data_IF_151831826948
#
_entry.id   IF_151831826948
#
_cell.length_a   1.000
_cell.length_b   1.000
_cell.length_c   1.000
_cell.angle_alpha   90.00
_cell.angle_beta   90.00
_cell.angle_gamma   90.00
#
_symmetry.space_group_name_H-M   'P 1'
#
loop_
_entity.id
_entity.type
_entity.pdbx_description
1 polymer ?
#
# COMPACT_ATOMS: atom_id res chain seq x y z
N UNK A 1 -5.23 13.03 29.18
CA UNK A 1 -5.41 12.39 27.89
C UNK A 1 -5.00 12.75 27.09
N UNK A 2 -4.11 11.94 26.41
CA UNK A 2 -3.32 12.24 25.05
C UNK A 2 -4.59 12.06 24.24
N UNK A 3 -5.20 13.16 23.40
CA UNK A 3 -6.09 13.31 22.47
C UNK A 3 -5.59 12.21 21.38
N UNK A 4 -6.28 11.23 20.98
CA UNK A 4 -6.64 10.14 19.69
C UNK A 4 -5.76 11.28 18.45
N UNK A 5 -4.93 11.54 17.87
CA UNK A 5 -4.97 12.12 16.24
C UNK A 5 -5.79 10.69 15.78
N UNK A 6 -6.73 11.33 14.43
CA UNK A 6 -7.28 10.72 13.75
C UNK A 6 -6.70 10.39 12.31
N UNK A 7 -6.33 11.96 11.90
CA UNK A 7 -5.81 12.07 10.38
C UNK A 7 -3.91 12.71 10.53
N UNK A 8 -3.21 12.19 9.27
CA UNK A 8 -2.39 12.26 8.99
C UNK A 8 -2.00 12.93 8.06
N UNK A 9 -1.75 14.30 8.04
CA UNK A 9 -1.58 15.03 6.71
C UNK A 9 -0.07 14.49 6.03
N UNK A 10 0.19 14.44 4.45
CA UNK A 10 1.02 13.82 3.69
C UNK A 10 0.90 14.24 2.15
N UNK A 11 1.54 14.76 1.62
CA UNK A 11 1.58 15.49 0.20
C UNK A 11 0.39 16.09 -0.41
N UNK A 12 -0.39 16.54 0.90
CA UNK A 12 -1.88 16.94 0.03
C UNK A 12 -2.90 15.95 0.32
N UNK A 13 -2.90 14.55 1.11
CA UNK A 13 -3.39 13.35 1.71
C UNK A 13 -3.89 13.82 3.10
N UNK A 14 -4.89 13.01 3.92
CA UNK A 14 -5.47 13.18 5.08
C UNK A 14 -5.84 11.37 5.67
N UNK A 15 -4.55 11.59 5.44
CA UNK A 15 -4.14 9.38 5.94
C UNK A 15 -5.03 9.46 7.73
N UNK A 16 -5.62 8.24 7.48
CA UNK A 16 -6.04 7.53 8.48
C UNK A 16 -5.95 6.92 9.52
N UNK A 17 -4.75 6.63 9.05
CA UNK A 17 -3.61 5.71 10.27
C UNK A 17 -2.30 6.48 10.41
N UNK A 18 -1.40 6.70 11.44
CA UNK A 18 0.04 7.20 11.60
C UNK A 18 0.81 5.63 10.93
N UNK A 19 -0.09 4.45 10.68
CA UNK A 19 0.49 3.50 9.83
C UNK A 19 1.07 3.61 7.97
N UNK A 20 -0.46 4.13 7.61
CA UNK A 20 -0.54 4.97 6.45
C UNK A 20 0.55 5.86 6.30
N UNK A 21 0.74 6.59 7.02
CA UNK A 21 1.87 7.77 6.72
C UNK A 21 3.11 7.15 7.00
N UNK A 22 3.56 6.19 8.04
CA UNK A 22 4.73 5.47 7.74
C UNK A 22 4.83 4.97 5.91
N UNK A 23 3.95 3.77 5.55
CA UNK A 23 4.09 3.53 4.75
C UNK A 23 4.10 4.36 3.36
N UNK A 24 3.36 5.32 3.40
CA UNK A 24 3.54 6.34 2.51
C UNK A 24 4.71 7.32 2.31
N UNK A 25 5.08 7.23 3.28
CA UNK A 25 7.03 8.14 3.72
C UNK A 25 7.79 7.27 3.05
N UNK A 26 7.60 5.73 3.18
CA UNK A 26 8.52 4.81 2.81
C UNK A 26 8.14 4.54 1.07
N UNK A 27 7.18 4.44 0.46
CA UNK A 27 6.98 4.83 -0.89
C UNK A 27 7.50 6.06 -1.56
N UNK A 28 7.35 7.31 -0.92
CA UNK A 28 7.70 8.58 -1.64
C UNK A 28 9.58 8.13 -1.46
N UNK A 29 9.82 7.63 0.15
CA UNK A 29 11.80 7.59 -0.24
C UNK A 29 11.97 6.92 -0.91
N UNK A 30 11.51 5.47 -1.35
CA UNK A 30 11.66 4.85 -2.79
C UNK A 30 11.41 5.38 -3.56
N UNK A 31 10.82 6.53 -4.21
CA UNK A 31 10.27 7.24 -5.36
C UNK A 31 9.20 5.83 -5.92
N UNK A 32 8.32 5.65 -5.55
CA UNK A 32 7.42 4.50 -5.77
C UNK A 32 6.09 5.46 -6.11
N UNK A 33 5.37 5.66 -7.11
CA UNK A 33 4.44 6.49 -7.59
C UNK A 33 3.04 6.01 -6.97
N UNK A 34 2.35 6.33 -6.02
CA UNK A 34 1.13 5.78 -5.46
C UNK A 34 -0.45 6.79 -5.13
N UNK A 35 -1.47 6.76 -5.82
CA UNK A 35 -2.08 7.09 -5.54
C UNK A 35 -3.31 6.82 -4.00
N UNK A 36 -3.91 7.31 -3.50
CA UNK A 36 -4.59 7.70 -1.92
C UNK A 36 -5.74 7.30 -1.99
N UNK A 37 -6.55 6.12 -1.57
CA UNK A 37 -8.12 5.69 -1.46
C UNK A 37 -8.43 5.98 -3.20
N UNK A 38 -8.14 5.15 -4.36
CA UNK A 38 -8.17 6.23 -5.29
C UNK A 38 -9.57 6.07 -5.83
N UNK A 39 -10.48 4.82 -5.56
CA UNK A 39 -11.74 5.04 -5.77
C UNK A 39 -12.49 4.12 -4.64
N UNK A 40 -13.65 3.70 -4.86
CA UNK A 40 -14.76 2.76 -4.61
C UNK A 40 -14.73 1.51 -5.42
N UNK A 41 -14.40 0.33 -5.37
CA UNK A 41 -14.62 -0.36 -6.31
C UNK A 41 -15.88 -1.28 -5.59
N UNK A 42 -16.71 -1.22 -6.79
CA UNK A 42 -18.39 -2.72 -6.60
C UNK A 42 -17.85 -3.77 -6.93
N UNK A 43 -17.34 -4.84 -5.94
CA UNK A 43 -17.17 -6.11 -6.71
C UNK A 43 -17.77 -7.47 -5.49
N UNK A 44 -19.10 -7.39 -6.72
CA UNK A 44 -20.08 -8.62 -6.60
C UNK A 44 -20.66 -8.73 -5.29
N UNK A 45 -21.53 -7.23 -4.85
CA UNK A 45 -22.15 -6.92 -4.24
C UNK A 45 -21.14 -6.62 -2.41
N UNK A 46 -19.87 -6.73 -2.53
CA UNK A 46 -18.72 -5.92 -1.63
C UNK A 46 -18.45 -4.58 -2.52
N UNK A 47 -18.33 -3.44 -1.05
CA UNK A 47 -17.61 -2.54 -1.40
C UNK A 47 -16.45 -2.40 -1.14
N UNK A 48 -15.18 -2.17 -1.67
CA UNK A 48 -13.75 -1.85 -1.67
C UNK A 48 -13.74 -0.51 -1.42
N UNK A 49 -12.50 -0.58 -0.98
CA UNK A 49 -11.78 0.88 -1.23
C UNK A 49 -10.08 0.51 -0.74
N UNK A 50 -9.39 0.40 -1.45
CA UNK A 50 -8.09 0.16 -1.30
C UNK A 50 -7.37 1.38 -0.83
N UNK A 51 -6.36 1.28 0.46
CA UNK A 51 -5.43 2.29 0.93
C UNK A 51 -5.11 3.09 -0.63
N UNK A 52 -4.27 2.11 -1.11
CA UNK A 52 -3.58 2.51 -2.02
C UNK A 52 -3.18 1.73 -3.13
N UNK A 53 -3.03 2.72 -4.63
CA UNK A 53 -2.75 1.82 -5.93
C UNK A 53 -1.51 2.70 -6.40
N UNK A 54 -0.76 1.53 -6.60
CA UNK A 54 0.13 1.84 -7.53
C UNK A 54 0.14 1.74 -9.07
N UNK A 55 -0.51 3.00 -10.09
CA UNK A 55 -0.25 2.79 -11.33
C UNK A 55 0.58 2.23 -12.19
N UNK A 56 1.64 1.93 -11.96
CA UNK A 56 3.15 1.33 -12.29
C UNK A 56 2.79 -0.39 -12.65
N UNK A 57 2.68 -0.23 -11.57
CA UNK A 57 2.16 -2.23 -11.56
C UNK A 57 0.66 -2.72 -11.70
N UNK A 58 0.06 -1.58 -11.64
CA UNK A 58 -1.76 -1.64 -11.84
C UNK A 58 -2.29 -2.97 -10.24
N UNK A 59 -1.48 -2.39 -9.88
CA UNK A 59 -2.34 -3.22 -8.26
C UNK A 59 -2.08 -2.24 -6.48
N UNK A 60 -3.05 -2.69 -5.81
CA UNK A 60 -3.56 -2.68 -4.93
C UNK A 60 -3.24 -2.83 -3.58
N UNK A 61 -2.73 -1.83 -2.69
CA UNK A 61 -1.93 -2.11 -1.14
C UNK A 61 -2.85 -1.71 -0.59
N UNK A 62 -2.77 -2.55 0.80
CA UNK A 62 -4.37 -2.75 1.68
C UNK A 62 -3.10 -2.52 3.07
N UNK A 63 -3.55 -1.65 4.02
CA UNK A 63 -3.04 -1.02 5.06
C UNK A 63 -3.51 -1.71 6.38
N UNK A 64 -2.49 -3.05 7.23
CA UNK A 64 -3.42 -3.78 7.98
C UNK A 64 -2.16 -3.51 9.69
N UNK A 65 -2.41 -3.32 10.53
CA UNK A 65 -2.10 -3.23 12.02
C UNK A 65 -1.65 -4.49 12.56
N UNK A 66 -2.06 -5.58 12.21
CA UNK A 66 -1.86 -6.96 12.30
C UNK A 66 -1.78 -7.81 11.28
N UNK A 67 -1.55 -8.76 10.85
CA UNK A 67 -2.36 -9.93 10.06
C UNK A 67 -3.84 -9.78 9.78
N UNK A 68 -4.13 -9.50 8.52
CA UNK A 68 -5.56 -9.77 8.21
C UNK A 68 -6.08 -11.53 8.35
N UNK A 69 -7.15 -11.14 8.21
CA UNK A 69 -8.31 -11.72 8.94
C UNK A 69 -8.27 -12.58 7.62
N UNK A 70 -9.20 -14.19 7.84
CA UNK A 70 -9.57 -14.77 6.13
C UNK A 70 -10.71 -14.55 5.22
N UNK A 71 -11.40 -13.21 6.41
CA UNK A 71 -12.41 -12.64 5.34
C UNK A 71 -11.68 -11.42 4.36
N UNK A 72 -11.09 -10.52 5.39
CA UNK A 72 -10.11 -9.86 4.53
C UNK A 72 -9.63 -10.14 3.15
N UNK A 73 -8.78 -11.19 3.45
CA UNK A 73 -8.03 -12.14 2.67
C UNK A 73 -9.25 -12.40 1.22
N UNK A 74 -9.90 -12.95 1.45
CA UNK A 74 -10.87 -13.32 0.33
C UNK A 74 -11.89 -12.47 0.01
N UNK A 75 -12.02 -11.13 0.69
CA UNK A 75 -12.21 -9.77 -0.28
C UNK A 75 -11.13 -8.98 -1.26
N UNK A 76 -9.99 -9.55 -0.67
CA UNK A 76 -8.91 -8.94 -1.69
C UNK A 76 -8.91 -9.87 -2.91
N UNK A 77 -8.90 -11.48 -2.37
CA UNK A 77 -9.05 -12.27 -3.78
C UNK A 77 -10.30 -11.91 -4.65
N UNK A 78 -11.27 -11.41 -4.47
CA UNK A 78 -12.49 -10.89 -4.77
C UNK A 78 -12.41 -10.58 -5.73
N UNK A 79 -11.57 -9.37 -5.40
CA UNK A 79 -11.22 -7.56 -5.97
C UNK A 79 -10.49 -8.04 -6.98
N UNK A 80 -9.17 -8.95 -6.87
CA UNK A 80 -8.26 -9.82 -7.90
C UNK A 80 -8.79 -10.95 -9.06
N UNK A 81 -10.17 -11.15 -8.56
CA UNK A 81 -10.46 -11.87 -9.55
C UNK A 81 -11.71 -11.08 -10.75
N UNK A 82 -12.13 -10.09 -10.00
CA UNK A 82 -12.80 -9.66 -10.78
C UNK A 82 -12.13 -8.05 -11.28
N UNK A 83 -10.90 -7.69 -11.33
CA UNK A 83 -10.81 -6.41 -11.53
C UNK A 83 -9.20 -6.96 -12.15
N UNK A 84 -8.73 -8.15 -12.00
CA UNK A 84 -7.28 -8.51 -12.69
C UNK A 84 -6.29 -7.68 -11.49
N UNK A 85 -6.34 -6.91 -10.84
CA UNK A 85 -5.38 -6.32 -10.10
C UNK A 85 -5.28 -6.85 -8.69
N UNK A 86 -3.96 -7.08 -8.58
CA UNK A 86 -3.17 -8.05 -7.47
C UNK A 86 -3.54 -6.99 -6.19
N UNK A 87 -4.11 -7.37 -4.72
CA UNK A 87 -4.33 -6.69 -3.74
C UNK A 87 -2.82 -7.15 -2.73
N UNK A 88 -2.05 -6.53 -2.08
CA UNK A 88 -0.42 -6.91 -1.27
C UNK A 88 -0.99 -6.64 -0.28
N UNK A 89 -0.89 -6.86 0.84
CA UNK A 89 -1.42 -6.43 2.27
C UNK A 89 -0.08 -5.98 3.05
N UNK A 90 -0.01 -4.58 3.58
CA UNK A 90 1.29 -4.04 4.06
C UNK A 90 1.13 -4.10 5.75
N UNK A 91 1.98 -4.93 5.94
CA UNK A 91 1.50 -5.86 7.55
C UNK A 91 1.66 -4.56 8.40
N UNK A 92 1.88 -4.53 9.67
CA UNK A 92 2.37 -3.85 10.62
C UNK A 92 2.51 -1.93 10.16
N UNK A 93 3.19 -1.23 11.27
CA UNK A 93 4.07 -0.30 10.97
C UNK A 93 5.26 -0.48 10.77
N UNK A 94 5.77 0.45 9.64
CA UNK A 94 7.57 0.13 9.59
C UNK A 94 8.17 0.70 10.52
N UNK A 95 9.32 0.20 10.76
CA UNK A 95 9.90 0.68 11.66
C UNK A 95 11.56 0.50 11.23
N UNK A 96 12.46 1.44 11.55
CA UNK A 96 13.79 1.26 11.29
C UNK A 96 15.02 1.27 12.35
N UNK A 97 15.97 1.24 12.88
CA UNK A 97 17.37 1.11 13.31
C UNK A 97 18.32 1.67 12.23
N UNK A 98 19.71 1.04 12.68
CA UNK A 98 20.52 1.24 12.17
C UNK A 98 20.52 0.24 11.08
N UNK A 99 20.34 -1.54 11.20
CA UNK A 99 20.38 -2.90 10.61
C UNK A 99 19.84 -2.97 9.91
N UNK A 100 18.21 -1.89 9.60
CA UNK A 100 17.43 -1.89 8.81
C UNK A 100 15.93 -2.43 9.00
N UNK A 101 15.21 -2.44 8.34
CA UNK A 101 13.71 -2.43 8.90
C UNK A 101 13.11 -3.43 9.48
N UNK A 102 12.45 -2.99 10.34
CA UNK A 102 11.65 -3.87 11.48
C UNK A 102 10.22 -4.04 11.49
N UNK A 103 9.68 -4.80 12.28
CA UNK A 103 8.37 -5.18 13.05
C UNK A 103 7.26 -4.66 11.40
N UNK A 104 7.63 -4.97 10.56
CA UNK A 104 6.71 -5.03 8.78
C UNK A 104 6.57 -6.07 8.53
N UNK A 105 5.93 -6.52 7.45
CA UNK A 105 6.18 -7.02 6.21
C UNK A 105 5.04 -6.87 5.32
N UNK A 106 5.57 -7.85 4.21
CA UNK A 106 4.08 -7.97 3.19
C UNK A 106 3.44 -9.21 2.83
N UNK A 107 2.54 -9.04 3.06
CA UNK A 107 1.66 -10.00 2.82
C UNK A 107 1.05 -10.22 1.58
N UNK A 108 1.68 -11.27 0.46
CA UNK A 108 1.09 -11.29 -0.90
C UNK A 108 0.69 -12.47 -1.45
N UNK A 109 -0.55 -12.98 -2.21
CA UNK A 109 -0.89 -13.76 -2.63
C UNK A 109 -0.10 -14.55 -3.63
N UNK A 110 -0.06 -15.84 -3.39
CA UNK A 110 1.01 -16.89 -4.29
C UNK A 110 0.20 -18.07 -4.73
N UNK A 111 -0.26 -18.54 -5.98
CA UNK A 111 -1.27 -19.32 -6.03
C UNK A 111 -2.67 -19.38 -5.59
N UNK A 112 -2.61 -20.33 -4.22
CA UNK A 112 -4.03 -20.39 -3.34
C UNK A 112 -3.23 -20.28 -2.04
N UNK A 113 -2.23 -19.39 -1.23
CA UNK A 113 -1.29 -19.27 -0.58
C UNK A 113 -1.17 -17.98 -0.10
N UNK A 114 -0.90 -17.62 0.95
CA UNK A 114 -0.41 -16.10 1.54
C UNK A 114 1.16 -16.05 2.03
N UNK A 115 2.15 -15.31 0.68
CA UNK A 115 3.35 -15.71 1.06
C UNK A 115 3.96 -14.46 2.30
N UNK A 116 4.44 -14.51 2.99
CA UNK A 116 4.97 -13.46 3.85
C UNK A 116 6.51 -13.17 3.65
N UNK A 117 6.38 -11.71 3.25
CA UNK A 117 7.82 -10.92 2.79
C UNK A 117 8.27 -10.14 3.83
N UNK A 118 9.71 -10.34 4.36
CA UNK A 118 10.00 -9.16 5.34
C UNK A 118 10.40 -8.26 4.83
N UNK A 119 10.33 -6.85 5.19
CA UNK A 119 10.87 -5.30 4.68
C UNK A 119 12.46 -5.60 4.86
N UNK A 120 13.26 -6.27 6.08
CA UNK A 120 14.41 -6.37 6.01
C UNK A 120 15.31 -6.94 4.63
N UNK A 121 14.19 -8.33 4.16
CA UNK A 121 15.09 -8.77 3.07
C UNK A 121 15.20 -7.77 1.52
N UNK A 122 13.34 -7.12 1.72
CA UNK A 122 13.84 -6.55 0.87
C UNK A 122 14.44 -4.96 0.91
N UNK A 123 14.67 -4.58 2.05
CA UNK A 123 16.14 -3.61 2.01
C UNK A 123 17.36 -4.40 1.95
N UNK A 124 17.72 -5.58 2.11
CA UNK A 124 19.10 -5.93 1.64
C UNK A 124 19.33 -6.05 0.18
N UNK A 125 17.91 -6.20 -0.71
CA UNK A 125 17.90 -5.96 -2.12
C UNK A 125 18.19 -4.88 -2.34
N UNK A 126 17.25 -3.59 -1.55
CA UNK A 126 17.21 -2.47 -2.15
C UNK A 126 18.64 -1.83 -1.67
N UNK A 127 19.67 -2.19 -0.93
CA UNK A 127 20.54 -1.96 -0.82
C UNK A 127 22.17 -2.66 -1.52
N UNK A 128 21.52 -3.98 -2.61
CA UNK A 128 22.61 -4.48 -3.12
C UNK A 128 22.46 -4.08 -4.30
N UNK A 129 21.52 -3.24 -4.86
CA UNK A 129 20.58 -3.00 -5.86
C UNK A 129 20.95 -1.59 -6.48
N UNK A 130 20.42 -1.28 -5.57
CA UNK A 130 19.99 0.41 -5.53
C UNK A 130 21.29 1.51 -4.53
N UNK A 131 21.99 0.63 -3.71
CA UNK A 131 23.08 0.86 -3.52
C UNK A 131 22.24 1.50 -1.92
N UNK A 132 23.85 2.38 -1.14
CA UNK A 132 23.84 2.71 0.36
C UNK A 132 22.83 3.99 0.04
N UNK A 133 22.94 5.09 -0.63
CA UNK A 133 22.33 6.27 0.16
C UNK A 133 20.77 6.16 -0.54
N UNK A 134 20.35 5.07 -1.37
CA UNK A 134 18.72 4.60 -1.56
C UNK A 134 18.83 3.85 -0.08
N UNK A 135 18.81 2.95 -0.03
CA UNK A 135 18.88 2.30 1.46
C UNK A 135 19.17 2.98 2.31
N UNK A 136 19.79 3.94 2.54
CA UNK A 136 19.81 5.06 3.76
C UNK A 136 18.68 6.23 3.81
N UNK A 137 18.33 6.58 2.70
CA UNK A 137 16.74 7.19 2.50
C UNK A 137 15.42 6.74 2.63
N UNK A 138 15.59 5.26 2.73
CA UNK A 138 14.65 4.32 2.62
C UNK A 138 14.40 4.04 4.37
N UNK A 139 15.75 3.65 4.85
CA UNK A 139 15.29 3.54 6.25
C UNK A 139 15.01 4.94 7.29
N UNK A 140 15.25 5.77 6.61
CA UNK A 140 15.49 7.27 7.46
C UNK A 140 13.85 7.88 7.48
N UNK A 141 12.99 7.30 6.09
CA UNK A 141 11.60 8.07 5.83
C UNK A 141 11.22 7.14 6.78
N UNK A 142 10.98 6.00 7.58
CA UNK A 142 10.33 5.50 9.13
C UNK A 142 10.85 5.14 9.73
N UNK A 143 12.19 6.15 10.15
CA UNK A 143 12.69 5.83 11.58
C UNK A 143 11.83 7.13 12.73
N UNK A 144 11.63 7.09 13.54
CA UNK A 144 11.04 7.15 14.45
C UNK A 144 11.76 8.80 14.79
N UNK A 145 10.99 9.70 14.93
CA UNK A 145 11.46 11.40 15.01
C UNK A 145 10.80 11.73 15.94
N UNK A 146 11.14 12.56 17.14
CA UNK A 146 10.72 13.09 18.18
C UNK A 146 9.90 14.77 17.27
N UNK A 147 10.02 14.45 15.81
CA UNK A 147 9.29 16.04 15.39
C UNK A 147 7.88 14.90 14.95
N UNK A 148 7.66 13.86 14.88
CA UNK A 148 6.35 13.47 14.49
C UNK A 148 4.93 13.38 15.32
N UNK A 149 5.65 13.91 16.72
CA UNK A 149 4.85 14.81 17.94
C UNK A 149 4.21 15.68 17.45
N UNK A 150 4.90 16.59 16.59
CA UNK A 150 4.82 18.06 16.49
C UNK A 150 3.57 18.11 15.42
N UNK A 151 2.50 18.72 15.88
CA UNK A 151 1.52 19.11 14.60
C UNK A 151 1.34 20.81 14.50
N UNK A 152 1.10 20.94 12.87
CA UNK A 152 1.00 22.48 13.02
C UNK A 152 -0.49 22.89 13.55
N UNK A 153 -0.47 23.52 13.69
CA UNK A 153 -1.98 24.12 14.33
C UNK A 153 -3.00 24.34 12.78
N UNK A 154 -2.03 24.46 12.34
CA UNK A 154 -3.66 24.03 10.83
C UNK A 154 -3.70 22.99 10.48
N UNK A 155 -3.47 21.91 11.32
CA UNK A 155 -3.69 20.34 11.18
C UNK A 155 -4.69 20.12 12.52
N UNK A 156 -4.37 20.68 13.70
CA UNK A 156 -5.26 20.35 14.70
C UNK A 156 -6.57 21.19 14.25
N UNK A 157 -6.63 22.16 13.52
CA UNK A 157 -8.05 22.95 13.49
C UNK A 157 -8.43 22.20 12.28
N UNK A 158 -8.28 21.79 11.16
CA UNK A 158 -8.96 20.71 10.24
C UNK A 158 -9.03 19.44 10.99
N UNK A 159 -8.57 19.11 11.70
CA UNK A 159 -9.32 17.31 12.22
C UNK A 159 -10.69 18.34 13.04
N UNK A 160 -10.75 19.10 13.65
CA UNK A 160 -11.24 19.34 14.97
C UNK A 160 -12.60 19.71 14.11
N UNK A 161 -11.87 20.28 12.68
CA UNK A 161 -13.45 20.86 12.20
C UNK A 161 -14.15 19.30 11.19
N UNK A 162 -13.57 18.32 10.86
CA UNK A 162 -13.74 17.20 10.01
C UNK A 162 -14.67 16.29 11.57
N UNK A 163 -14.15 16.83 12.76
CA UNK A 163 -14.95 15.89 13.77
C UNK A 163 -16.49 16.21 14.16
N UNK A 164 -16.64 17.72 13.95
CA UNK A 164 -17.29 18.55 14.04
C UNK A 164 -18.47 18.68 12.94
N UNK A 165 -17.71 18.01 11.54
CA UNK A 165 -19.18 17.77 10.62
C UNK A 165 -19.71 16.62 10.90
N UNK A 166 -20.66 16.27 10.39
CA UNK A 166 -21.35 15.13 10.41
C UNK A 166 -20.66 13.86 9.69
N UNK A 167 -20.64 12.71 9.90
CA UNK A 167 -19.78 11.66 9.67
C UNK A 167 -20.00 12.08 8.15
N UNK A 168 -21.18 11.49 7.20
CA UNK A 168 -21.52 11.63 5.93
C UNK A 168 -20.50 12.72 5.41
N UNK A 169 -20.61 14.02 5.51
CA UNK A 169 -19.97 15.46 5.58
C UNK A 169 -17.76 15.02 5.39
N UNK A 170 -17.62 14.89 6.51
CA UNK A 170 -16.72 14.68 6.71
C UNK A 170 -16.05 13.64 5.80
N UNK A 171 -16.82 12.18 5.48
CA UNK A 171 -16.04 11.59 4.46
C UNK A 171 -16.12 11.73 3.29
N UNK A 172 -17.24 12.60 2.95
CA UNK A 172 -17.59 13.52 1.31
C UNK A 172 -15.91 14.75 1.46
N UNK A 173 -15.51 15.16 2.39
CA UNK A 173 -14.92 15.97 2.16
C UNK A 173 -13.24 15.53 2.11
N UNK A 174 -13.17 14.42 3.01
CA UNK A 174 -11.94 13.26 2.54
C UNK A 174 -12.13 12.92 1.30
N UNK A 175 -12.92 12.42 1.07
CA UNK A 175 -13.10 11.78 -0.56
C UNK A 175 -12.29 12.53 -1.78
N UNK A 176 -13.47 14.11 -1.47
CA UNK A 176 -13.47 15.34 -2.35
C UNK A 176 -11.41 15.46 -2.80
N UNK A 177 -10.82 15.42 -1.42
CA UNK A 177 -9.42 16.54 -0.65
C UNK A 177 -8.80 15.22 -1.78
N UNK A 178 -8.72 13.76 -1.49
CA UNK A 178 -7.65 12.62 -1.92
C UNK A 178 -8.05 12.79 -3.52
N UNK A 179 -9.28 12.99 -3.69
CA UNK A 179 -9.70 12.67 -5.43
C UNK A 179 -8.63 14.15 -6.01
N UNK A 180 -9.12 15.15 -5.04
CA UNK A 180 -8.41 16.11 -6.10
C UNK A 180 -6.89 15.90 -5.95
N UNK A 181 -6.46 15.72 -4.72
CA UNK A 181 -4.40 15.36 -4.88
C UNK A 181 -4.64 14.30 -5.55
N UNK A 182 -5.17 12.92 -5.83
CA UNK A 182 -4.71 11.80 -6.59
C UNK A 182 -5.05 12.75 -8.81
N UNK A 183 -5.99 13.41 -8.64
CA UNK A 183 -5.99 14.26 -10.37
C UNK A 183 -4.95 15.19 -10.30
N UNK A 184 -4.38 16.20 -9.30
CA UNK A 184 -3.08 16.64 -9.68
C UNK A 184 -1.69 15.57 -9.56
N UNK A 185 -1.56 14.85 -8.94
CA UNK A 185 -0.22 14.00 -9.05
C UNK A 185 -0.39 13.15 -10.01
N UNK A 186 -1.79 13.05 -10.85
CA UNK A 186 -1.78 11.62 -11.97
C UNK A 186 -1.35 13.03 -13.44
N UNK A 187 -1.62 14.00 -13.25
CA UNK A 187 -1.17 15.24 -14.57
C UNK A 187 -0.01 15.68 -14.49
N UNK A 188 0.90 15.62 -13.98
CA UNK A 188 2.03 15.44 -13.68
C UNK A 188 3.24 14.60 -14.12
N UNK A 189 3.26 14.92 -15.70
CA UNK A 189 4.35 14.01 -16.79
C UNK A 189 5.57 13.88 -16.18
N UNK A 190 5.84 12.60 -15.30
CA UNK A 190 6.57 11.77 -14.96
C UNK A 190 7.13 10.71 -15.87
N UNK A 191 8.43 10.33 -15.29
CA UNK A 191 9.22 9.70 -16.14
C UNK A 191 9.49 8.30 -14.36
N UNK A 192 8.79 7.05 -15.25
CA UNK A 192 8.70 5.67 -14.46
C UNK A 192 10.40 5.68 -13.23
N UNK A 193 10.37 5.81 -12.24
CA UNK A 193 11.06 5.35 -11.07
C UNK A 193 11.98 4.23 -11.40
N UNK A 194 13.13 3.49 -11.36
CA UNK A 194 13.49 2.69 -11.07
C UNK A 194 12.62 1.48 -10.19
N UNK A 195 12.32 2.10 -9.25
CA UNK A 195 11.47 1.29 -8.21
C UNK A 195 9.88 1.02 -8.99
N UNK A 196 9.41 2.14 -9.54
CA UNK A 196 7.96 1.75 -10.43
C UNK A 196 8.08 0.52 -11.44
N UNK A 197 9.36 0.77 -12.39
CA UNK A 197 9.71 -0.44 -13.34
C UNK A 197 10.08 -1.82 -12.15
N UNK A 198 10.43 -1.80 -11.03
CA UNK A 198 10.97 -3.09 -10.59
C UNK A 198 9.52 -3.92 -10.11
N UNK A 199 8.60 -2.64 -9.44
CA UNK A 199 7.80 -3.88 -9.07
C UNK A 199 6.55 -3.67 -10.10
N UNK A 200 6.90 -2.95 -11.42
CA UNK A 200 5.95 -3.68 -11.94
C UNK A 200 6.63 -4.59 -12.96
N UNK A 201 7.95 -5.23 -13.08
CA UNK A 201 8.84 -5.93 -13.38
C UNK A 201 7.76 -6.99 -12.47
N UNK A 202 7.92 -6.87 -11.18
CA UNK A 202 7.92 -8.38 -9.86
C UNK A 202 6.56 -8.70 -9.71
N UNK A 203 5.50 -7.64 -10.35
CA UNK A 203 3.74 -7.86 -10.37
C UNK A 203 3.69 -9.03 -11.63
N UNK A 204 4.18 -8.43 -12.99
CA UNK A 204 4.18 -9.22 -14.07
C UNK A 204 5.12 -10.51 -14.34
N UNK A 205 5.76 -11.06 -13.40
CA UNK A 205 6.60 -11.74 -12.94
C UNK A 205 5.77 -13.20 -12.29
N UNK A 206 4.85 -12.64 -11.13
CA UNK A 206 4.13 -13.51 -10.04
C UNK A 206 3.03 -13.10 -10.10
N UNK A 207 2.04 -12.20 -10.90
CA UNK A 207 0.71 -12.12 -11.42
C UNK A 207 0.47 -11.98 -13.08
N UNK A 208 1.13 -12.70 -13.72
CA UNK A 208 0.82 -12.68 -15.19
C UNK A 208 -0.66 -12.11 -15.96
N UNK A 209 -1.15 -11.32 -16.11
CA UNK A 209 -2.23 -10.80 -16.68
C UNK A 209 -2.89 -12.09 -18.10
N UNK A 210 -3.28 -13.38 -17.37
CA UNK A 210 -3.89 -14.16 -18.67
C UNK A 210 -4.47 -15.44 -17.90
N UNK A 211 -3.93 -15.99 -16.75
CA UNK A 211 -4.46 -17.22 -16.21
C UNK A 211 -6.00 -16.86 -15.60
N UNK A 212 -7.16 -16.89 -16.14
CA UNK A 212 -8.08 -17.90 -15.74
C UNK A 212 -7.93 -19.48 -15.34
N UNK A 213 -8.81 -19.86 -14.56
CA UNK A 213 -8.50 -21.20 -13.53
C UNK A 213 -7.69 -21.80 -14.85
N UNK A 214 -6.46 -22.95 -14.68
CA UNK A 214 -5.76 -23.18 -15.49
C UNK A 214 -6.68 -24.79 -15.44
N UNK A 215 -7.33 -24.90 -17.09
CA UNK A 215 -7.90 -25.72 -17.90
C UNK A 215 -6.70 -27.07 -17.06
N UNK A 216 -7.04 -27.95 -16.24
CA UNK A 216 -6.97 -29.18 -15.14
C UNK A 216 -6.17 -29.71 -16.28
N UNK A 217 -4.47 -29.98 -16.14
CA UNK A 217 -3.77 -30.87 -17.07
C UNK A 217 -3.66 -31.92 -16.48
N UNK A 218 -4.77 -33.33 -17.07
CA UNK A 218 -4.90 -34.34 -16.62
C UNK A 218 -3.34 -34.63 -16.96
N UNK A 219 -2.73 -34.85 -16.10
CA UNK A 219 -1.56 -35.88 -16.28
C UNK A 219 -1.86 -37.59 -16.16
N UNK A 220 -2.64 -37.95 -17.92
CA UNK A 220 -2.58 -38.84 -18.22
C UNK A 220 -1.61 -39.65 -17.50
N UNK A 221 -1.81 -40.92 -16.70
CA UNK A 221 -0.94 -42.10 -16.29
C UNK A 221 -0.48 -42.76 -17.43
N UNK A 222 0.85 -42.85 -17.89
CA UNK A 222 1.36 -43.91 -19.03
C UNK A 222 1.64 -44.85 -18.02
N UNK A 223 0.63 -46.26 -17.75
CA UNK A 223 1.41 -47.16 -17.40
C UNK A 223 2.08 -48.09 -18.52
N UNK A 224 3.11 -48.54 -17.40
CA UNK A 224 3.80 -49.68 -18.20
C UNK A 224 3.23 -50.25 -19.41
N UNK A 225 4.39 -50.36 -20.51
CA UNK A 225 4.00 -51.54 -21.32
C UNK A 225 5.73 -51.78 -22.13
#
# INVERSE_FOLDING_TARGET
MKERRTIYQHQGYKLRSYTELMWARLMDALDIFYLYEPHLLQVEGCKYLPDFYLPSADMYLEVKGTRPTDIEKAKAEQVHTTTGRPVVFLVSRPQSDTRGFMNCYLLVPRDDEWAAMSLDWLGQIFLKAAGEYAWHRAILSVRENILDCLRPASEVLDEVLLETMGRSEAEDCLRLTHKRTNDDRRSIDRELSISDRGIAWWRNRYFPTGTGPAASASAGRRASQ
#
